data_IF_454371153349
#
_entry.id   IF_454371153349
#
_cell.length_a   1.000
_cell.length_b   1.000
_cell.length_c   1.000
_cell.angle_alpha   90.00
_cell.angle_beta   90.00
_cell.angle_gamma   90.00
#
_symmetry.space_group_name_H-M   'P 1'
#
loop_
_entity.id
_entity.type
_entity.pdbx_description
1 polymer ?
#
# COMPACT_ATOMS: atom_id res chain seq x y z
N UNK A 1 2.15 14.30 -41.71
CA UNK A 1 3.41 14.12 -41.42
C UNK A 1 2.79 12.70 -40.17
N UNK A 2 1.94 11.45 -40.76
CA UNK A 2 1.87 10.53 -39.85
C UNK A 2 2.90 9.64 -39.42
N UNK A 3 3.86 9.54 -37.82
CA UNK A 3 4.87 8.84 -37.80
C UNK A 3 4.29 7.70 -37.07
N UNK A 4 3.82 6.71 -38.27
CA UNK A 4 3.62 5.40 -38.27
C UNK A 4 4.24 4.84 -36.37
N UNK A 5 3.19 5.03 -34.87
CA UNK A 5 3.88 4.68 -33.90
C UNK A 5 4.84 2.58 -33.86
N UNK A 6 5.88 3.19 -33.26
CA UNK A 6 6.89 1.43 -33.07
C UNK A 6 7.33 0.94 -34.49
N UNK A 7 7.37 1.90 -35.78
CA UNK A 7 8.04 1.57 -36.65
C UNK A 7 9.59 2.17 -36.57
N UNK A 8 10.64 0.84 -37.31
CA UNK A 8 11.65 0.86 -37.22
C UNK A 8 12.21 0.81 -38.36
N UNK A 9 13.80 1.14 -38.55
CA UNK A 9 14.44 0.63 -39.88
C UNK A 9 14.42 2.16 -40.88
N UNK A 10 14.81 1.90 -41.83
CA UNK A 10 14.85 2.66 -42.97
C UNK A 10 13.98 3.08 -44.27
N UNK A 11 13.96 4.07 -44.75
CA UNK A 11 12.14 4.27 -45.34
C UNK A 11 12.01 3.08 -46.50
N UNK A 12 13.55 2.75 -46.67
CA UNK A 12 13.09 1.32 -47.66
C UNK A 12 12.99 -0.64 -47.01
N UNK A 13 13.17 -0.23 -45.96
CA UNK A 13 13.54 -1.41 -44.90
C UNK A 13 12.65 -1.02 -43.92
N UNK A 14 11.22 -0.91 -43.94
CA UNK A 14 10.97 -0.55 -42.48
C UNK A 14 10.14 -2.03 -41.83
N UNK A 15 10.17 -1.92 -40.62
CA UNK A 15 9.44 -2.88 -39.75
C UNK A 15 8.94 -2.48 -38.26
N UNK A 16 8.51 -3.34 -37.57
CA UNK A 16 7.87 -2.76 -36.23
C UNK A 16 8.99 -3.18 -35.20
N UNK A 17 9.15 -2.05 -34.47
CA UNK A 17 10.32 -1.85 -33.44
C UNK A 17 10.32 -3.50 -32.91
N UNK A 18 11.29 -3.69 -31.81
CA UNK A 18 10.90 -5.14 -30.91
C UNK A 18 10.22 -5.14 -29.94
N UNK A 19 9.67 -5.94 -30.69
CA UNK A 19 8.57 -6.40 -29.31
C UNK A 19 7.13 -5.79 -29.48
N UNK A 20 7.16 -5.10 -31.08
CA UNK A 20 5.29 -5.13 -31.63
C UNK A 20 5.36 -6.06 -32.80
N UNK A 21 4.56 -6.26 -33.12
CA UNK A 21 3.56 -7.02 -34.67
C UNK A 21 2.55 -6.16 -35.14
N UNK A 22 1.98 -6.87 -36.15
CA UNK A 22 1.34 -6.04 -36.76
C UNK A 22 -0.13 -7.12 -36.39
N UNK A 23 -1.15 -6.64 -37.08
CA UNK A 23 -2.50 -7.21 -36.88
C UNK A 23 -2.77 -8.17 -38.21
N UNK A 24 -3.24 -9.31 -38.01
CA UNK A 24 -3.66 -10.01 -39.67
C UNK A 24 -4.03 -9.07 -40.57
N UNK A 25 -3.64 -8.88 -42.04
CA UNK A 25 -4.01 -8.05 -42.57
C UNK A 25 -3.49 -6.48 -42.85
N UNK A 26 -2.99 -5.68 -41.87
CA UNK A 26 -2.60 -4.66 -41.72
C UNK A 26 -1.09 -4.39 -41.52
N UNK A 27 -0.55 -3.27 -41.82
CA UNK A 27 0.92 -3.05 -41.53
C UNK A 27 1.10 -1.75 -40.17
N UNK A 28 0.16 -1.80 -39.33
CA UNK A 28 0.23 -1.03 -37.78
C UNK A 28 1.13 -1.56 -37.04
N UNK A 29 2.12 -1.21 -36.58
CA UNK A 29 2.59 -1.83 -35.39
C UNK A 29 2.07 -1.48 -33.87
N UNK A 30 1.10 -2.04 -33.64
CA UNK A 30 -0.19 -1.51 -32.59
C UNK A 30 0.29 -2.90 -31.62
N UNK A 31 0.57 -4.08 -32.14
CA UNK A 31 -0.23 -5.06 -31.67
C UNK A 31 1.55 -5.58 -30.45
N UNK A 32 1.69 -5.29 -29.40
CA UNK A 32 2.78 -5.79 -28.27
C UNK A 32 2.76 -7.35 -28.44
N UNK A 33 3.69 -7.89 -27.89
CA UNK A 33 4.44 -9.24 -27.93
C UNK A 33 5.05 -9.24 -27.02
N UNK A 34 4.53 -10.21 -25.82
CA UNK A 34 5.14 -11.11 -24.88
C UNK A 34 5.31 -11.89 -25.24
N UNK A 35 6.29 -12.35 -24.40
CA UNK A 35 7.10 -13.69 -24.41
C UNK A 35 6.16 -14.71 -23.31
N UNK A 36 5.43 -14.43 -22.43
CA UNK A 36 4.50 -15.38 -21.64
C UNK A 36 3.12 -15.09 -21.72
N UNK A 37 2.03 -16.23 -21.34
CA UNK A 37 0.91 -15.95 -21.82
C UNK A 37 0.20 -14.88 -20.48
N UNK A 38 -0.71 -13.50 -20.66
CA UNK A 38 -0.94 -12.55 -19.54
C UNK A 38 -1.95 -13.36 -18.69
N UNK A 39 -2.75 -14.70 -19.34
CA UNK A 39 -3.96 -15.28 -18.29
C UNK A 39 -4.85 -14.35 -18.66
N UNK A 40 -5.70 -13.77 -17.62
CA UNK A 40 -7.04 -12.81 -16.93
C UNK A 40 -6.54 -11.89 -17.81
N UNK A 41 -5.23 -11.43 -18.03
CA UNK A 41 -5.01 -9.73 -18.54
C UNK A 41 -4.81 -9.64 -19.86
N UNK A 42 -4.16 -8.80 -20.53
CA UNK A 42 -3.84 -8.21 -21.87
C UNK A 42 -2.38 -7.90 -21.19
N UNK A 43 -2.03 -7.66 -22.98
CA UNK A 43 -0.43 -7.10 -23.54
C UNK A 43 -0.45 -6.35 -24.08
N UNK A 44 -0.32 -5.15 -22.67
CA UNK A 44 -0.69 -3.64 -22.98
C UNK A 44 1.05 -2.98 -23.70
N UNK A 45 2.07 -3.72 -23.65
CA UNK A 45 3.31 -3.04 -23.92
C UNK A 45 3.92 -4.55 -24.43
N UNK A 46 5.57 -4.51 -25.11
CA UNK A 46 6.20 -5.36 -25.11
C UNK A 46 6.87 -6.06 -23.39
N UNK A 47 6.67 -7.49 -23.51
CA UNK A 47 6.59 -7.82 -22.25
C UNK A 47 6.33 -7.61 -21.10
N UNK A 48 4.97 -6.78 -21.12
CA UNK A 48 4.30 -6.01 -20.26
C UNK A 48 2.58 -6.51 -19.86
N UNK A 49 2.09 -7.26 -19.10
CA UNK A 49 0.77 -7.42 -19.43
C UNK A 49 -0.42 -6.51 -18.59
N UNK A 50 -1.05 -6.25 -18.42
CA UNK A 50 -2.02 -5.22 -17.81
C UNK A 50 -3.10 -6.15 -17.33
N UNK A 51 -3.50 -6.08 -15.75
CA UNK A 51 -4.13 -7.02 -15.21
C UNK A 51 -5.72 -6.67 -15.25
N UNK A 52 -6.86 -7.78 -14.94
CA UNK A 52 -7.98 -7.07 -14.36
C UNK A 52 -7.82 -6.16 -13.01
N UNK A 53 -7.14 -6.50 -11.83
CA UNK A 53 -6.72 -5.51 -10.81
C UNK A 53 -6.15 -4.04 -11.12
N UNK A 54 -5.90 -3.85 -12.42
CA UNK A 54 -5.10 -2.55 -13.30
C UNK A 54 -3.10 -2.78 -12.48
N UNK A 55 -2.77 -4.16 -12.04
CA UNK A 55 -1.67 -4.07 -11.88
C UNK A 55 -1.21 -4.63 -12.62
N UNK A 56 0.12 -4.04 -13.43
CA UNK A 56 1.49 -4.34 -14.06
C UNK A 56 2.50 -5.64 -13.84
N UNK A 57 2.36 -6.71 -14.64
CA UNK A 57 3.60 -7.63 -14.63
C UNK A 57 3.33 -8.47 -15.61
N UNK A 58 4.49 -9.61 -15.83
CA UNK A 58 4.52 -10.47 -16.78
C UNK A 58 3.94 -11.65 -17.09
N UNK A 59 2.69 -11.84 -16.24
CA UNK A 59 1.64 -12.91 -16.26
C UNK A 59 0.83 -12.45 -14.91
N UNK A 60 -0.83 -12.63 -15.36
CA UNK A 60 -1.48 -12.28 -14.58
C UNK A 60 -2.30 -13.37 -14.38
N UNK A 61 -2.03 -13.79 -12.98
CA UNK A 61 -2.14 -15.53 -12.55
C UNK A 61 -1.23 -15.92 -11.97
N UNK A 62 0.07 -15.37 -12.24
CA UNK A 62 1.19 -15.48 -11.03
C UNK A 62 0.60 -14.76 -9.94
N UNK A 63 -0.24 -15.90 -8.95
CA UNK A 63 -0.10 -15.43 -7.72
C UNK A 63 1.06 -14.61 -7.69
N UNK A 64 1.50 -13.53 -7.51
CA UNK A 64 2.67 -12.81 -6.83
C UNK A 64 3.07 -14.10 -5.60
N UNK A 65 4.49 -13.97 -5.25
CA UNK A 65 4.72 -14.43 -4.39
C UNK A 65 4.78 -13.76 -2.95
N UNK A 66 3.52 -13.37 -2.98
CA UNK A 66 2.52 -13.38 -1.76
C UNK A 66 1.17 -14.43 -1.68
N UNK A 67 1.66 -14.82 -0.71
CA UNK A 67 1.53 -16.25 -0.44
C UNK A 67 0.18 -15.67 0.98
N UNK A 68 -0.63 -15.01 0.35
CA UNK A 68 -1.75 -14.36 1.49
C UNK A 68 -2.26 -13.38 0.30
N UNK A 69 -3.71 -13.77 0.11
CA UNK A 69 -5.08 -12.99 -0.51
C UNK A 69 -4.72 -11.33 0.71
N UNK A 70 -4.08 -11.46 2.01
CA UNK A 70 -4.20 -10.49 3.42
C UNK A 70 -2.82 -9.91 3.36
N UNK A 71 -2.83 -8.23 3.15
CA UNK A 71 -1.85 -7.39 3.32
C UNK A 71 -1.22 -7.30 4.82
N UNK A 72 -0.40 -8.15 5.34
CA UNK A 72 0.38 -8.10 6.36
C UNK A 72 0.69 -6.60 7.23
N UNK A 73 0.37 -6.04 8.01
CA UNK A 73 1.32 -4.50 8.50
C UNK A 73 2.18 -4.69 9.68
N UNK A 74 3.10 -3.89 10.01
CA UNK A 74 4.00 -3.94 11.11
C UNK A 74 4.42 -5.00 11.37
N UNK A 75 5.22 -5.64 10.26
CA UNK A 75 5.88 -7.27 10.18
C UNK A 75 5.55 -8.15 11.01
N UNK A 76 4.12 -8.11 10.23
CA UNK A 76 3.17 -9.52 10.80
C UNK A 76 3.42 -10.44 9.26
N UNK A 77 3.53 -11.62 9.65
CA UNK A 77 3.79 -12.62 8.73
C UNK A 77 2.66 -13.36 8.08
N UNK A 78 2.57 -13.39 7.08
CA UNK A 78 1.45 -14.04 6.36
C UNK A 78 1.23 -15.67 6.78
N UNK A 79 0.90 -16.58 7.04
CA UNK A 79 0.53 -17.79 6.85
C UNK A 79 -1.26 -17.84 6.81
N UNK A 80 -1.07 -19.57 5.69
CA UNK A 80 -2.84 -19.63 5.09
C UNK A 80 -3.88 -18.56 5.16
N UNK A 81 -3.51 -17.60 4.31
CA UNK A 81 -4.30 -16.45 4.11
C UNK A 81 -5.21 -15.66 5.42
N UNK A 82 -3.88 -15.98 6.50
CA UNK A 82 -4.37 -15.22 7.46
C UNK A 82 -2.68 -13.83 8.54
N UNK A 83 -2.86 -13.14 8.88
CA UNK A 83 -1.62 -12.55 9.36
C UNK A 83 -1.55 -12.82 10.69
N UNK A 84 -0.19 -13.65 10.48
CA UNK A 84 0.62 -13.72 12.07
C UNK A 84 1.23 -12.11 12.54
N UNK A 85 0.48 -11.54 13.49
CA UNK A 85 0.89 -10.56 13.97
C UNK A 85 2.07 -10.79 14.91
N UNK A 86 3.05 -9.74 14.89
CA UNK A 86 4.25 -9.64 15.56
C UNK A 86 3.64 -9.22 17.16
N UNK A 87 4.33 -9.17 18.25
CA UNK A 87 3.56 -9.54 19.83
C UNK A 87 3.67 -7.85 20.03
N UNK A 88 2.29 -7.62 20.87
CA UNK A 88 2.14 -6.48 20.71
C UNK A 88 1.14 -5.84 19.06
N UNK A 89 0.63 -6.39 18.26
CA UNK A 89 0.07 -6.09 17.38
C UNK A 89 -1.26 -7.38 17.06
N UNK A 90 -2.44 -6.59 16.82
CA UNK A 90 -3.83 -7.07 16.34
C UNK A 90 -4.23 -7.18 15.44
N UNK A 91 -5.52 -7.76 15.15
CA UNK A 91 -6.24 -7.32 13.76
C UNK A 91 -5.90 -8.05 12.31
N UNK A 92 -6.84 -8.01 12.04
CA UNK A 92 -6.77 -9.16 10.52
C UNK A 92 -5.53 -8.61 9.83
N UNK A 93 -5.07 -7.40 9.79
CA UNK A 93 -4.10 -6.98 9.11
C UNK A 93 -2.72 -6.43 9.76
N UNK A 94 -2.97 -6.82 11.17
CA UNK A 94 -2.18 -6.56 12.28
C UNK A 94 -1.51 -5.29 12.25
N UNK A 95 -2.80 -4.56 12.15
CA UNK A 95 -2.77 -2.66 12.12
C UNK A 95 -3.04 -2.40 13.68
N UNK A 96 -3.78 -3.11 14.73
CA UNK A 96 -4.07 -2.15 15.93
C UNK A 96 -3.03 -2.85 16.28
N UNK A 97 -2.23 -1.94 17.29
CA UNK A 97 -1.69 -1.56 18.59
C UNK A 97 -2.07 -2.64 19.56
N UNK A 98 -1.65 -2.92 20.59
CA UNK A 98 -2.15 -3.70 22.21
C UNK A 98 -1.26 -2.64 22.76
N UNK A 99 -2.12 -2.29 23.57
CA UNK A 99 -0.99 -2.19 24.86
C UNK A 99 -1.76 -2.94 26.66
N UNK A 100 -1.11 -3.69 27.12
CA UNK A 100 -1.29 -4.81 27.56
C UNK A 100 -1.70 -4.23 29.00
N UNK A 101 -1.20 -2.92 29.55
CA UNK A 101 -1.95 -2.55 30.80
C UNK A 101 -2.65 -1.34 30.74
N UNK A 102 -3.39 -1.39 28.86
CA UNK A 102 -4.22 -0.16 28.72
C UNK A 102 -4.09 1.48 28.81
N UNK A 103 -4.41 1.90 28.23
CA UNK A 103 -4.48 3.36 28.56
C UNK A 103 -5.71 4.39 29.24
N UNK A 104 -5.17 4.79 30.22
CA UNK A 104 -5.92 5.44 31.46
C UNK A 104 -6.81 6.46 30.99
N UNK A 105 -7.49 7.54 31.38
CA UNK A 105 -7.84 8.67 30.99
C UNK A 105 -8.31 9.17 29.37
N UNK A 106 -9.20 8.08 28.78
CA UNK A 106 -9.42 8.20 27.02
C UNK A 106 -7.93 7.96 26.23
N UNK A 107 -7.13 7.85 26.81
CA UNK A 107 -5.89 8.05 26.16
C UNK A 107 -5.87 6.68 25.19
N UNK A 108 -5.32 6.50 23.99
CA UNK A 108 -5.78 6.26 22.78
C UNK A 108 -4.22 5.30 22.71
N UNK A 109 -4.17 3.32 22.35
CA UNK A 109 -3.31 3.11 22.09
C UNK A 109 -2.39 3.35 20.39
N UNK A 110 -1.41 3.96 20.23
CA UNK A 110 -0.59 3.99 19.17
C UNK A 110 0.44 3.05 18.75
N UNK A 111 1.12 2.37 19.56
CA UNK A 111 1.68 2.10 19.47
C UNK A 111 1.93 0.51 20.79
N UNK A 112 2.29 -0.40 20.48
CA UNK A 112 2.86 -1.80 21.81
C UNK A 112 3.19 -0.61 22.89
N UNK A 113 2.63 -0.75 24.11
CA UNK A 113 2.67 -0.34 25.05
C UNK A 113 2.43 0.86 25.18
N UNK A 114 2.15 1.49 24.20
CA UNK A 114 2.34 2.96 23.97
C UNK A 114 1.02 4.03 23.55
N UNK A 115 0.50 4.65 24.56
CA UNK A 115 -0.66 5.55 24.92
C UNK A 115 -0.19 6.53 24.15
N UNK A 116 -1.06 7.68 23.42
CA UNK A 116 -1.27 8.95 23.07
C UNK A 116 -2.71 9.36 24.59
N UNK A 117 -2.16 10.12 25.17
CA UNK A 117 -2.83 10.70 26.46
C UNK A 117 -3.48 12.18 25.61
N UNK A 118 -4.68 11.81 26.54
CA UNK A 118 -5.50 13.37 25.94
C UNK A 118 -5.01 14.35 26.59
N UNK A 119 -5.25 15.68 25.61
CA UNK A 119 -4.58 16.90 26.75
C UNK A 119 -4.80 17.00 28.11
N UNK A 120 -3.33 17.27 29.07
CA UNK A 120 -3.14 17.14 30.33
C UNK A 120 -2.93 16.12 31.05
N UNK A 121 -2.65 15.03 30.22
CA UNK A 121 -2.32 13.82 31.22
C UNK A 121 -1.49 12.63 30.39
N UNK A 122 -0.21 12.60 31.25
CA UNK A 122 0.95 12.04 30.65
C UNK A 122 1.37 11.24 31.74
N UNK A 123 2.61 10.53 31.10
CA UNK A 123 2.99 9.20 31.97
C UNK A 123 2.82 7.74 30.98
N UNK A 124 3.08 6.69 31.03
CA UNK A 124 3.02 5.71 29.97
C UNK A 124 1.89 5.23 29.65
N UNK A 125 0.99 5.47 30.39
CA UNK A 125 -0.49 4.75 30.53
C UNK A 125 -1.73 6.14 30.43
N UNK A 126 -0.83 7.30 30.37
CA UNK A 126 -1.71 8.33 30.87
C UNK A 126 -2.33 8.60 32.29
N UNK A 127 -1.60 8.36 33.06
CA UNK A 127 -1.97 7.94 34.79
C UNK A 127 -1.53 9.37 35.57
N UNK A 128 -0.92 10.27 34.48
CA UNK A 128 -0.07 11.30 35.78
C UNK A 128 -1.04 12.83 35.15
N UNK A 129 -1.63 13.17 36.00
CA UNK A 129 -2.44 14.80 35.39
C UNK A 129 -1.20 15.62 34.75
N UNK A 130 -1.03 16.40 33.57
CA UNK A 130 -0.26 17.52 34.02
C UNK A 130 -0.56 18.63 34.63
N UNK A 131 0.13 18.84 35.83
CA UNK A 131 -0.75 20.38 36.79
C UNK A 131 -0.36 21.80 35.59
N UNK A 132 0.51 21.24 35.02
CA UNK A 132 1.26 22.69 33.77
C UNK A 132 0.12 23.68 33.25
N UNK A 133 -1.29 22.19 33.40
CA UNK A 133 -2.35 23.31 32.63
C UNK A 133 -2.75 23.60 32.96
N UNK A 134 -3.03 23.33 34.21
CA UNK A 134 -4.32 24.37 35.39
C UNK A 134 -3.69 25.54 35.69
N UNK A 135 -2.40 25.88 35.22
CA UNK A 135 -2.00 27.30 35.53
C UNK A 135 -2.54 28.13 34.42
N UNK A 136 -3.27 27.84 33.17
CA UNK A 136 -3.36 28.28 32.17
C UNK A 136 -4.89 28.83 31.88
N UNK A 137 -5.46 27.67 32.42
CA UNK A 137 -7.02 28.07 32.61
C UNK A 137 -7.53 28.92 33.52
N UNK A 138 -6.61 29.09 34.75
CA UNK A 138 -6.97 29.55 35.77
C UNK A 138 -6.30 31.37 35.69
N UNK A 139 -6.27 32.15 34.11
CA UNK A 139 -6.26 33.24 34.32
C UNK A 139 -7.44 34.09 33.14
N UNK A 140 -8.94 33.96 33.72
CA UNK A 140 -9.95 34.25 33.08
C UNK A 140 -10.91 34.20 34.13
N UNK A 141 -10.86 33.76 35.86
CA UNK A 141 -12.12 34.17 36.91
C UNK A 141 -11.06 34.38 37.91
N UNK A 142 -11.35 35.63 37.68
CA UNK A 142 -10.83 36.53 39.07
C UNK A 142 -11.92 36.91 40.23
N UNK A 143 -11.31 35.97 41.45
CA UNK A 143 -11.65 36.41 42.80
C UNK A 143 -11.19 35.54 43.90
N UNK A 144 -10.36 36.17 44.04
CA UNK A 144 -10.35 36.98 45.90
C UNK A 144 -10.13 35.47 46.82
N UNK A 145 -9.87 36.44 47.89
CA UNK A 145 -9.58 35.79 49.32
C UNK A 145 -10.21 34.72 49.52
#
# INVERSE_FOLDING_TARGET
>A
LNCLPNVCGSRFHSYCCPGWKTLPGGNQCIVPICRNPCGDGFCSRPNICTCPSGQIALTCGSKSIQQCNIRCMNGGSCAEDQCICQKGYSGTHCGQPVCENGCLNNGRCVAPNRCACTYGFTGAQCERVEHHMILIVDVREGVSE
#
